data_IF_932052444467
#
_entry.id   IF_932052444467
#
_cell.length_a   1.000
_cell.length_b   1.000
_cell.length_c   1.000
_cell.angle_alpha   90.00
_cell.angle_beta   90.00
_cell.angle_gamma   90.00
#
_symmetry.space_group_name_H-M   'P 1'
#
loop_
_entity.id
_entity.type
_entity.pdbx_description
1 polymer ?
2 polymer ?
#
loop_
_entity_poly.entity_id
_entity_poly.type
_entity_poly.pdbx_seq_one_letter_code
_entity_poly.pdbx_strand_id
1 'polyribonucleotide' 'GGGGCUGAUUCUGGAUUCGACGGGAUUUGCGAAACCCAAGGUGCAUGCCGAGGGGCGGUUGGCCUCGUAAAAAGCCGCAAAAAAUAGUCGCAAACGACGAAAACUACCAUCAUCAUCAUCACAUGAGGAUCACCCAUGUAACGAUGAUGAUGCCUCUCUCCCUAGCCUCCGCUCUUAGGACGGGGAUCAAGAGAGGUCAAACCCAAAAGAGAUCGCGUGGAAGCCCUGCCUGGGGUUGAAGCGUUAAAACUUAAUCAGGCUAGUUUGUUAGUGGCGUGUCCGUCCGCAGCUGGCAAGCGAAUGUAAAGACUGACUAAGCAUGUAGUACCGAGGACGUAGGAAUUUCGGACGCGGGUUCAACUCCCGCCAGCUCCACC' ?
#
# COMPACT_ATOMS: atom_id res chain seq x y z
N UNK B 1 2.30 -17.08 1.82
CA UNK B 1 1.87 -16.18 0.72
C UNK B 1 3.01 -15.61 -0.12
N UNK B 2 2.80 -15.04 -1.29
CA UNK B 2 3.80 -14.23 -2.00
C UNK B 2 4.28 -12.98 -1.26
N UNK B 3 5.45 -12.46 -1.65
CA UNK B 3 5.93 -11.13 -1.29
C UNK B 3 6.30 -10.47 -2.61
N UNK B 4 5.82 -9.23 -2.86
CA UNK B 4 6.08 -8.56 -4.13
C UNK B 4 6.67 -7.18 -3.89
N UNK B 5 7.82 -6.92 -4.51
CA UNK B 5 8.50 -5.64 -4.58
C UNK B 5 8.02 -4.82 -5.77
N UNK B 6 8.40 -3.52 -5.83
CA UNK B 6 7.97 -2.62 -6.88
C UNK B 6 9.14 -2.26 -7.80
N UNK B 7 8.89 -2.29 -9.13
CA UNK B 7 9.93 -2.40 -10.16
C UNK B 7 10.99 -1.30 -10.21
N UNK B 8 10.61 -0.02 -10.04
CA UNK B 8 11.55 1.10 -10.18
C UNK B 8 12.13 1.58 -8.86
N UNK B 9 11.94 0.81 -7.75
CA UNK B 9 12.23 1.24 -6.40
C UNK B 9 13.68 1.68 -6.09
N UNK B 10 14.69 1.04 -6.70
CA UNK B 10 16.09 1.44 -6.59
C UNK B 10 16.67 1.82 -7.95
N UNK B 11 15.83 2.38 -8.85
CA UNK B 11 16.24 2.87 -10.17
C UNK B 11 16.31 4.38 -10.16
N UNK B 12 15.16 5.07 -10.30
CA UNK B 12 15.08 6.51 -10.33
C UNK B 12 14.47 7.06 -9.03
N UNK B 13 14.51 6.25 -7.96
CA UNK B 13 13.92 6.53 -6.67
C UNK B 13 14.95 6.45 -5.54
N UNK B 14 14.99 7.48 -4.68
CA UNK B 14 15.81 7.53 -3.46
C UNK B 14 14.86 7.73 -2.28
N UNK B 15 15.07 7.01 -1.15
CA UNK B 15 14.12 6.99 -0.03
C UNK B 15 14.72 7.64 1.21
N UNK B 16 14.12 8.76 1.69
CA UNK B 16 14.59 9.51 2.83
C UNK B 16 14.20 8.91 4.18
N UNK B 17 12.95 8.44 4.32
CA UNK B 17 12.42 7.95 5.58
C UNK B 17 11.39 6.88 5.30
N UNK B 18 11.26 5.85 6.15
CA UNK B 18 10.47 4.66 5.89
C UNK B 18 9.51 4.32 7.03
N UNK B 19 8.31 3.78 6.67
CA UNK B 19 7.30 3.33 7.60
C UNK B 19 6.71 2.03 7.07
N UNK B 20 6.02 1.23 7.91
CA UNK B 20 5.18 0.15 7.42
C UNK B 20 3.74 0.29 7.91
N UNK B 21 2.78 -0.01 7.02
CA UNK B 21 1.36 0.17 7.28
C UNK B 21 0.57 -1.09 6.98
N UNK B 22 -0.39 -1.45 7.85
CA UNK B 22 -1.42 -2.44 7.55
C UNK B 22 -2.42 -1.98 6.52
N UNK B 23 -3.07 -2.93 5.84
CA UNK B 23 -3.99 -2.65 4.76
C UNK B 23 -5.35 -3.19 5.16
N UNK B 24 -6.47 -2.59 4.71
CA UNK B 24 -7.77 -3.22 4.84
C UNK B 24 -8.26 -3.67 3.48
N UNK B 25 -8.36 -4.99 3.27
CA UNK B 25 -8.91 -5.61 2.07
C UNK B 25 -10.33 -6.06 2.39
N UNK B 26 -10.55 -7.38 2.39
CA UNK B 26 -11.63 -8.12 2.98
C UNK B 26 -10.94 -9.46 3.23
N UNK B 27 -11.25 -10.25 4.28
CA UNK B 27 -10.51 -11.50 4.53
C UNK B 27 -10.63 -12.57 3.47
N UNK B 28 -11.77 -12.58 2.75
CA UNK B 28 -12.01 -13.34 1.53
C UNK B 28 -10.99 -13.02 0.42
N UNK B 29 -10.67 -11.72 0.20
CA UNK B 29 -9.61 -11.28 -0.70
C UNK B 29 -8.23 -11.73 -0.24
N UNK B 30 -7.98 -11.71 1.09
CA UNK B 30 -6.75 -12.21 1.70
C UNK B 30 -6.50 -13.68 1.41
N UNK B 31 -7.52 -14.56 1.42
CA UNK B 31 -7.35 -15.96 1.04
C UNK B 31 -6.86 -16.16 -0.40
N UNK B 32 -7.45 -15.40 -1.35
CA UNK B 32 -6.98 -15.36 -2.74
C UNK B 32 -5.56 -14.80 -2.88
N UNK B 33 -5.21 -13.75 -2.12
CA UNK B 33 -3.86 -13.22 -2.06
C UNK B 33 -2.84 -14.17 -1.39
N UNK B 34 -3.25 -14.99 -0.40
CA UNK B 34 -2.43 -16.09 0.12
C UNK B 34 -2.10 -17.11 -0.98
N UNK B 35 -3.09 -17.46 -1.84
CA UNK B 35 -2.86 -18.25 -3.05
C UNK B 35 -1.97 -17.54 -4.08
N UNK B 36 -2.21 -16.24 -4.33
CA UNK B 36 -1.36 -15.37 -5.15
C UNK B 36 -1.96 -14.79 -6.40
N UNK B 37 -3.30 -14.77 -6.55
CA UNK B 37 -3.96 -14.23 -7.74
C UNK B 37 -4.03 -12.68 -7.79
N UNK B 38 -2.90 -12.00 -8.04
CA UNK B 38 -2.78 -10.55 -7.84
C UNK B 38 -2.08 -9.85 -9.00
N UNK B 39 -2.22 -8.51 -9.10
CA UNK B 39 -1.35 -7.68 -9.92
C UNK B 39 -1.12 -6.31 -9.24
N UNK B 40 0.12 -5.80 -9.38
CA UNK B 40 0.62 -4.64 -8.64
C UNK B 40 0.99 -3.50 -9.61
N UNK B 41 0.64 -3.62 -10.90
CA UNK B 41 1.01 -2.67 -11.96
C UNK B 41 0.49 -1.26 -11.74
N UNK B 42 1.41 -0.29 -11.50
CA UNK B 42 1.05 1.12 -11.47
C UNK B 42 0.39 1.56 -10.20
N UNK B 43 0.49 0.77 -9.11
CA UNK B 43 -0.12 1.07 -7.81
C UNK B 43 0.31 2.41 -7.19
N UNK B 44 -0.62 3.08 -6.49
CA UNK B 44 -0.37 4.35 -5.83
C UNK B 44 -1.41 4.57 -4.74
N UNK B 45 -1.16 5.55 -3.86
CA UNK B 45 -2.10 5.93 -2.82
C UNK B 45 -2.15 7.45 -2.72
N UNK B 46 -3.27 8.00 -2.23
CA UNK B 46 -3.47 9.44 -2.06
C UNK B 46 -4.20 9.72 -0.76
N UNK B 47 -4.18 10.97 -0.27
CA UNK B 47 -4.70 11.35 1.03
C UNK B 47 -6.15 11.82 0.97
N UNK B 48 -7.04 11.18 1.75
CA UNK B 48 -8.46 11.47 1.77
C UNK B 48 -8.96 11.47 3.22
N UNK B 49 -9.58 12.57 3.69
CA UNK B 49 -10.10 12.78 5.05
C UNK B 49 -9.27 12.24 6.23
N UNK B 50 -7.97 12.56 6.23
CA UNK B 50 -7.04 12.18 7.31
C UNK B 50 -6.47 10.80 7.19
N UNK B 51 -6.75 10.08 6.11
CA UNK B 51 -6.32 8.70 5.93
C UNK B 51 -5.65 8.58 4.57
N UNK B 52 -4.97 7.45 4.31
CA UNK B 52 -4.23 7.19 3.09
C UNK B 52 -4.91 6.04 2.35
N UNK B 53 -5.29 6.24 1.06
CA UNK B 53 -6.21 5.34 0.38
C UNK B 53 -5.54 4.75 -0.86
N UNK B 54 -5.57 3.41 -1.02
CA UNK B 54 -5.06 2.72 -2.22
C UNK B 54 -6.13 2.67 -3.28
N UNK B 55 -6.05 3.58 -4.27
CA UNK B 55 -6.92 3.62 -5.43
C UNK B 55 -6.71 2.47 -6.42
N UNK B 56 -5.45 2.10 -6.72
CA UNK B 56 -5.14 1.11 -7.75
C UNK B 56 -4.28 -0.02 -7.18
N UNK B 57 -4.77 -1.27 -7.35
CA UNK B 57 -4.14 -2.54 -7.00
C UNK B 57 -5.24 -3.58 -7.22
N UNK B 58 -4.97 -4.70 -7.93
CA UNK B 58 -6.02 -5.64 -8.27
C UNK B 58 -5.75 -7.03 -7.69
N UNK B 59 -6.79 -7.63 -7.08
CA UNK B 59 -6.79 -8.96 -6.50
C UNK B 59 -7.94 -9.68 -7.17
N UNK B 60 -7.73 -10.89 -7.72
CA UNK B 60 -8.79 -11.63 -8.37
C UNK B 60 -9.57 -12.52 -7.39
N UNK B 61 -10.83 -12.88 -7.63
CA UNK B 61 -11.58 -13.87 -6.85
C UNK B 61 -10.93 -15.25 -6.66
N UNK B 62 -11.44 -16.03 -5.68
CA UNK B 62 -11.08 -17.41 -5.38
C UNK B 62 -11.24 -18.35 -6.63
N UNK B 67 -20.44 -18.83 -3.47
CA UNK B 67 -20.06 -17.40 -3.29
C UNK B 67 -21.04 -16.44 -3.98
N UNK B 68 -20.80 -15.11 -3.97
CA UNK B 68 -21.75 -14.10 -4.40
C UNK B 68 -21.04 -12.80 -4.80
N UNK B 69 -21.78 -11.77 -5.27
CA UNK B 69 -21.28 -10.48 -5.74
C UNK B 69 -20.61 -9.60 -4.67
N UNK B 70 -19.35 -9.89 -4.35
CA UNK B 70 -18.50 -9.06 -3.51
C UNK B 70 -17.51 -8.34 -4.42
N UNK B 71 -17.54 -6.99 -4.48
CA UNK B 71 -16.75 -6.21 -5.43
C UNK B 71 -15.23 -6.24 -5.16
N UNK B 72 -14.36 -6.64 -6.10
CA UNK B 72 -12.92 -6.57 -5.90
C UNK B 72 -12.36 -5.30 -6.51
N UNK B 73 -13.16 -4.47 -7.20
CA UNK B 73 -12.63 -3.36 -7.99
C UNK B 73 -12.69 -2.02 -7.26
N UNK B 74 -13.16 -1.97 -6.01
CA UNK B 74 -13.20 -0.73 -5.24
C UNK B 74 -11.97 -0.51 -4.33
N UNK B 75 -11.61 0.78 -4.09
CA UNK B 75 -10.44 1.21 -3.35
C UNK B 75 -10.34 0.77 -1.87
N UNK B 76 -9.09 0.58 -1.38
CA UNK B 76 -8.79 -0.07 -0.10
C UNK B 76 -7.99 0.82 0.87
N UNK B 77 -8.21 0.69 2.19
CA UNK B 77 -7.68 1.60 3.21
C UNK B 77 -6.26 1.21 3.64
N UNK B 78 -5.44 2.20 4.06
CA UNK B 78 -4.16 1.99 4.71
C UNK B 78 -4.18 2.63 6.09
N UNK B 79 -3.79 1.86 7.14
CA UNK B 79 -3.89 2.30 8.52
C UNK B 79 -2.51 2.70 9.03
N UNK B 80 -2.39 3.89 9.65
CA UNK B 80 -1.13 4.42 10.07
C UNK B 80 -1.39 5.46 11.16
N UNK B 81 -0.40 5.69 12.04
CA UNK B 81 -0.56 6.17 13.39
C UNK B 81 -1.23 7.52 13.60
N UNK B 82 -2.09 7.68 14.65
CA UNK B 82 -2.90 8.87 14.89
C UNK B 82 -2.11 10.19 14.97
N UNK B 83 -0.96 10.22 15.70
CA UNK B 83 -0.04 11.33 15.52
C UNK B 83 0.71 11.29 14.21
N UNK B 84 1.42 10.18 13.91
CA UNK B 84 2.41 10.16 12.85
C UNK B 84 1.87 10.30 11.42
N UNK B 85 0.75 9.65 11.07
CA UNK B 85 0.11 9.80 9.77
C UNK B 85 -0.40 11.21 9.54
N UNK B 86 -1.04 11.80 10.56
CA UNK B 86 -1.64 13.11 10.45
C UNK B 86 -0.58 14.22 10.58
N UNK B 87 0.60 13.90 11.15
CA UNK B 87 1.81 14.69 11.04
C UNK B 87 2.57 14.58 9.70
N UNK B 88 2.72 13.37 9.10
CA UNK B 88 3.65 13.15 8.00
C UNK B 88 3.25 13.83 6.69
N UNK B 89 1.97 14.20 6.51
CA UNK B 89 1.55 15.10 5.46
C UNK B 89 2.22 16.50 5.55
N UNK B 90 2.54 16.97 6.77
CA UNK B 90 3.30 18.19 6.99
C UNK B 90 4.79 18.03 6.71
N UNK B 91 5.29 16.79 6.56
CA UNK B 91 6.62 16.57 6.01
C UNK B 91 6.65 16.84 4.50
N UNK B 92 5.60 16.42 3.75
CA UNK B 92 5.53 16.63 2.30
C UNK B 92 5.13 18.06 1.90
N UNK B 93 4.56 18.84 2.85
CA UNK B 93 4.36 20.27 2.72
C UNK B 93 5.65 21.05 2.46
N UNK B 94 6.81 20.52 2.90
CA UNK B 94 8.11 21.16 2.76
C UNK B 94 8.72 21.01 1.36
N UNK B 95 7.90 21.27 0.32
CA UNK B 95 8.23 21.29 -1.09
C UNK B 95 8.40 19.92 -1.75
N UNK B 96 7.54 18.95 -1.37
CA UNK B 96 7.36 17.71 -2.13
C UNK B 96 8.23 16.53 -1.74
N UNK B 97 7.57 15.41 -1.42
CA UNK B 97 8.17 14.10 -1.28
C UNK B 97 7.10 13.15 -1.82
N UNK B 98 7.47 12.13 -2.61
CA UNK B 98 6.49 11.16 -3.11
C UNK B 98 6.32 10.03 -2.12
N UNK B 99 5.07 9.55 -1.94
CA UNK B 99 4.79 8.39 -1.10
C UNK B 99 4.81 7.15 -1.97
N UNK B 100 5.81 6.27 -1.78
CA UNK B 100 6.01 5.12 -2.65
C UNK B 100 5.75 3.80 -1.93
N UNK B 101 5.02 2.85 -2.52
CA UNK B 101 4.92 1.50 -1.95
C UNK B 101 6.08 0.66 -2.43
N UNK B 102 7.03 0.36 -1.53
CA UNK B 102 8.25 -0.37 -1.81
C UNK B 102 8.06 -1.87 -1.97
N UNK B 103 7.26 -2.47 -1.07
CA UNK B 103 6.91 -3.88 -1.17
C UNK B 103 5.58 -4.12 -0.48
N UNK B 104 4.85 -5.17 -0.91
CA UNK B 104 3.68 -5.68 -0.24
C UNK B 104 4.01 -7.07 0.27
N UNK B 105 3.63 -7.36 1.53
CA UNK B 105 4.13 -8.53 2.23
C UNK B 105 3.14 -8.99 3.28
N UNK B 106 3.31 -10.23 3.74
CA UNK B 106 2.37 -10.89 4.62
C UNK B 106 3.02 -11.15 5.96
N UNK B 107 2.30 -10.87 7.06
CA UNK B 107 2.75 -11.13 8.41
C UNK B 107 2.74 -12.62 8.76
N UNK B 108 3.21 -12.99 9.97
CA UNK B 108 3.24 -14.39 10.39
C UNK B 108 1.87 -15.05 10.65
N UNK B 109 0.79 -14.26 10.80
CA UNK B 109 -0.58 -14.77 10.92
C UNK B 109 -1.22 -14.95 9.54
N UNK B 110 -0.62 -14.33 8.50
CA UNK B 110 -1.02 -14.43 7.11
C UNK B 110 -1.99 -13.38 6.63
N UNK B 111 -1.88 -12.14 7.14
CA UNK B 111 -2.59 -10.95 6.67
C UNK B 111 -1.58 -9.92 6.18
N UNK B 112 -2.02 -8.88 5.45
CA UNK B 112 -1.14 -8.07 4.63
C UNK B 112 -0.66 -6.75 5.25
N UNK B 113 0.56 -6.33 4.87
CA UNK B 113 1.12 -5.02 5.15
C UNK B 113 1.84 -4.48 3.92
N UNK B 114 2.06 -3.15 3.87
CA UNK B 114 2.79 -2.48 2.81
C UNK B 114 3.93 -1.66 3.41
N UNK B 115 5.11 -1.67 2.76
CA UNK B 115 6.25 -0.87 3.18
C UNK B 115 6.22 0.44 2.42
N UNK B 116 6.22 1.57 3.14
CA UNK B 116 6.00 2.89 2.58
C UNK B 116 7.22 3.74 2.77
N UNK B 117 7.68 4.43 1.71
CA UNK B 117 8.81 5.34 1.78
C UNK B 117 8.42 6.74 1.42
N UNK B 118 9.03 7.73 2.10
CA UNK B 118 9.03 9.11 1.66
C UNK B 118 10.20 9.31 0.72
N UNK B 119 9.93 9.59 -0.56
CA UNK B 119 10.92 9.49 -1.61
C UNK B 119 11.18 10.79 -2.35
N UNK B 120 12.41 10.89 -2.88
CA UNK B 120 12.90 12.03 -3.64
C UNK B 120 13.10 11.65 -5.10
N UNK B 121 12.39 10.57 -5.54
CA UNK B 121 12.25 10.17 -6.93
C UNK B 121 11.23 10.99 -7.69
N UNK B 122 10.93 10.60 -8.94
CA UNK B 122 9.92 11.25 -9.74
C UNK B 122 8.97 10.19 -10.34
#
# INVERSE_FOLDING_TARGET
APVLENRRARHDYEILETYEAGIALKGTEVKSLRAGKVDFTGSFARFEDGELYLENLYIAPYEKGSYANVDPRRKRKLLLHKHELRRLLGKVEQKGLTLVPLKIYFNERGYAKVLLGLARGK
#
